data_IF_270879324625
#
_entry.id   IF_270879324625
#
_cell.length_a   1.000
_cell.length_b   1.000
_cell.length_c   1.000
_cell.angle_alpha   90.00
_cell.angle_beta   90.00
_cell.angle_gamma   90.00
#
_symmetry.space_group_name_H-M   'P 1'
#
loop_
_entity.id
_entity.type
_entity.pdbx_description
1 polymer ?
#
# COMPACT_ATOMS: atom_id res chain seq x y z
N UNK A 1 19.61 18.74 -29.19
CA UNK A 1 18.28 18.36 -27.71
C UNK A 1 18.81 17.49 -26.36
N UNK A 2 18.88 18.60 -25.77
CA UNK A 2 19.96 17.94 -24.15
C UNK A 2 18.80 16.80 -23.57
N UNK A 3 19.21 15.44 -23.38
CA UNK A 3 18.39 15.06 -22.86
C UNK A 3 19.23 14.89 -20.95
N UNK A 4 17.95 15.67 -20.53
CA UNK A 4 17.95 16.15 -18.96
C UNK A 4 17.62 14.39 -18.40
N UNK A 5 18.76 13.95 -18.09
CA UNK A 5 19.04 12.81 -17.51
C UNK A 5 19.17 13.88 -15.74
N UNK A 6 17.63 13.62 -15.49
CA UNK A 6 17.32 14.44 -13.92
C UNK A 6 17.80 13.59 -12.51
N UNK A 7 18.68 13.91 -12.24
CA UNK A 7 18.78 13.38 -10.92
C UNK A 7 17.71 13.00 -10.01
N UNK A 8 17.85 11.87 -10.00
CA UNK A 8 16.78 10.96 -9.24
C UNK A 8 17.37 11.11 -7.84
N UNK A 9 16.63 12.16 -7.28
CA UNK A 9 16.90 12.35 -5.96
C UNK A 9 17.47 10.74 -5.11
N UNK A 10 17.95 10.67 -4.07
CA UNK A 10 18.36 9.15 -3.30
C UNK A 10 16.65 8.60 -2.46
N UNK A 11 16.11 10.27 -2.55
CA UNK A 11 14.64 9.55 -2.23
C UNK A 11 13.90 9.52 -2.41
N UNK A 12 13.93 10.02 -3.86
CA UNK A 12 13.00 9.30 -5.04
C UNK A 12 13.64 7.91 -5.24
N UNK A 13 14.66 7.36 -5.16
CA UNK A 13 14.98 6.24 -5.40
C UNK A 13 14.44 4.85 -4.26
N UNK A 14 15.17 5.49 -2.88
CA UNK A 14 14.49 4.71 -2.02
C UNK A 14 13.20 4.48 -2.22
N UNK A 15 12.24 5.58 -2.06
CA UNK A 15 10.42 5.28 -2.35
C UNK A 15 10.06 4.30 -3.89
N UNK A 16 10.88 4.40 -4.46
CA UNK A 16 10.60 3.68 -5.64
C UNK A 16 10.68 2.56 -5.41
N UNK A 17 12.34 1.96 -4.72
CA UNK A 17 12.37 0.64 -4.34
C UNK A 17 11.12 -0.01 -3.01
N UNK A 18 11.03 0.85 -2.46
CA UNK A 18 9.50 0.15 -1.10
C UNK A 18 8.48 0.01 -1.92
N UNK A 19 7.87 0.70 -2.79
CA UNK A 19 7.39 0.26 -3.80
C UNK A 19 7.06 -0.79 -4.79
N UNK A 20 8.07 -1.01 -5.29
CA UNK A 20 8.60 -2.40 -6.02
C UNK A 20 8.69 -3.54 -5.27
N UNK A 21 9.07 -3.26 -3.40
CA UNK A 21 9.32 -4.06 -2.83
C UNK A 21 7.78 -4.44 -2.01
N UNK A 22 7.06 -3.95 -2.29
CA UNK A 22 5.44 -3.94 -2.00
C UNK A 22 4.56 -4.38 -3.11
N UNK A 23 5.09 -4.49 -4.55
CA UNK A 23 4.65 -5.22 -6.06
C UNK A 23 4.91 -6.79 -5.62
N UNK A 24 6.12 -6.44 -5.30
CA UNK A 24 6.65 -7.89 -4.70
C UNK A 24 6.51 -9.07 -3.68
N UNK A 25 5.56 -8.28 -2.66
CA UNK A 25 5.11 -9.24 -1.69
C UNK A 25 3.54 -9.79 -1.84
N UNK A 26 3.75 -10.92 -2.60
CA UNK A 26 2.22 -11.30 -1.87
C UNK A 26 1.08 -10.72 -0.91
N UNK A 27 1.72 -10.85 0.12
CA UNK A 27 -0.02 -10.69 0.87
C UNK A 27 0.17 -8.89 0.99
N UNK A 28 1.60 -7.83 0.73
CA UNK A 28 1.05 -6.55 0.54
C UNK A 28 -0.14 -6.91 -0.74
N UNK A 29 -0.24 -7.14 -1.40
CA UNK A 29 -0.83 -7.18 -2.73
C UNK A 29 -2.52 -7.38 -2.35
N UNK A 30 -2.72 -8.50 -1.91
CA UNK A 30 -3.92 -9.29 -1.28
C UNK A 30 -4.47 -8.37 -0.10
N UNK A 31 -3.30 -7.57 0.33
CA UNK A 31 -4.47 -6.66 1.47
C UNK A 31 -4.58 -5.31 0.67
N UNK A 32 -3.93 -5.05 -0.30
CA UNK A 32 -4.12 -3.84 -1.05
C UNK A 32 -5.64 -4.08 -1.71
N UNK A 33 -5.33 -4.99 -2.67
CA UNK A 33 -6.70 -5.14 -3.46
C UNK A 33 -8.05 -5.76 -2.66
N UNK A 34 -8.02 -6.72 -1.62
CA UNK A 34 -9.17 -7.06 -0.89
C UNK A 34 -9.80 -5.58 0.22
N UNK A 35 -8.78 -4.47 -0.07
CA UNK A 35 -9.41 -2.74 0.91
C UNK A 35 -9.53 -2.39 -0.32
N UNK A 36 -9.55 -2.70 -1.32
CA UNK A 36 -10.02 -1.72 -2.55
C UNK A 36 -11.22 -0.92 -2.58
N UNK A 37 -12.17 -1.57 -2.71
CA UNK A 37 -13.81 -1.28 -2.42
C UNK A 37 -13.99 -1.17 -1.13
N UNK A 38 -13.70 -1.45 -0.22
CA UNK A 38 -14.47 -1.12 0.87
C UNK A 38 -13.27 -1.15 2.09
N UNK A 39 -13.49 -0.58 3.52
CA UNK A 39 -12.71 -0.50 4.22
C UNK A 39 -12.95 -1.28 5.21
N UNK A 40 -11.69 -2.53 5.66
CA UNK A 40 -11.86 -3.65 6.39
C UNK A 40 -10.82 -3.56 8.24
N UNK A 41 -11.27 -4.03 8.89
CA UNK A 41 -10.80 -4.31 10.07
C UNK A 41 -9.29 -5.35 9.68
N UNK A 42 -8.41 -5.35 10.66
CA UNK A 42 -7.38 -6.45 10.54
C UNK A 42 -7.99 -7.91 10.41
N UNK A 43 -8.35 -7.96 11.47
CA UNK A 43 -9.44 -9.52 11.82
C UNK A 43 -9.78 -9.90 10.57
N UNK A 44 -10.47 -8.88 9.74
CA UNK A 44 -11.45 -9.31 8.76
C UNK A 44 -10.35 -9.62 7.47
N UNK A 45 -9.13 -8.43 7.49
CA UNK A 45 -8.42 -9.42 6.53
C UNK A 45 -7.64 -10.59 6.18
N UNK A 46 -7.32 -10.98 7.96
CA UNK A 46 -6.66 -12.19 8.01
C UNK A 46 -7.43 -13.63 7.47
N UNK A 47 -8.89 -13.58 8.16
CA UNK A 47 -9.77 -14.21 7.54
C UNK A 47 -10.12 -14.56 5.85
N UNK A 48 -10.48 -13.35 5.53
CA UNK A 48 -10.23 -13.17 3.82
C UNK A 48 -9.47 -13.64 2.96
N UNK A 49 -8.13 -13.59 3.38
CA UNK A 49 -6.91 -13.61 2.49
C UNK A 49 -6.32 -15.07 3.13
N UNK A 50 -6.30 -15.39 4.53
CA UNK A 50 -5.36 -16.33 5.04
C UNK A 50 -4.25 -15.95 5.70
N UNK A 51 -4.25 -15.06 5.60
CA UNK A 51 -2.77 -13.97 6.13
C UNK A 51 -2.68 -14.22 8.05
N UNK A 52 -1.75 -14.94 8.18
CA UNK A 52 -1.77 -14.67 10.20
C UNK A 52 -1.70 -13.31 10.92
N UNK A 53 -2.65 -12.98 11.40
CA UNK A 53 -3.35 -11.57 12.13
C UNK A 53 -1.96 -10.78 12.31
N UNK A 54 -0.75 -11.40 12.64
CA UNK A 54 0.21 -10.67 13.32
C UNK A 54 1.28 -10.28 12.12
N UNK A 55 1.19 -11.16 11.20
CA UNK A 55 1.42 -10.63 9.10
C UNK A 55 0.87 -9.52 8.54
N UNK A 56 -0.57 -9.94 9.08
CA UNK A 56 -1.64 -8.88 8.54
C UNK A 56 -1.04 -7.07 9.16
N UNK A 57 -1.03 -6.96 10.70
CA UNK A 57 -0.39 -6.01 10.93
C UNK A 57 1.07 -5.49 10.70
N UNK A 58 1.59 -6.06 10.21
CA UNK A 58 3.03 -6.46 9.84
C UNK A 58 3.26 -5.21 8.39
N UNK A 59 1.97 -5.46 7.52
CA UNK A 59 2.11 -5.46 6.07
C UNK A 59 1.22 -4.06 5.82
N UNK A 60 0.22 -4.19 7.10
CA UNK A 60 -0.88 -2.56 6.79
C UNK A 60 0.23 -1.78 7.42
N UNK A 61 1.34 -1.84 8.38
CA UNK A 61 2.30 -0.71 8.94
C UNK A 61 2.86 -0.01 7.81
N UNK A 62 3.61 -1.21 7.33
CA UNK A 62 4.18 -1.15 6.22
C UNK A 62 3.51 -0.69 5.16
N UNK A 63 2.72 -0.43 4.63
CA UNK A 63 1.53 0.17 3.72
C UNK A 63 1.13 1.19 3.80
N UNK A 64 1.37 1.25 5.22
CA UNK A 64 0.69 3.01 5.80
C UNK A 64 1.65 4.10 5.70
N UNK A 65 2.82 3.23 6.06
CA UNK A 65 4.08 4.39 5.85
C UNK A 65 4.59 4.52 5.11
N UNK A 66 4.27 4.04 3.74
CA UNK A 66 4.54 4.47 2.39
C UNK A 66 2.75 5.28 1.80
N UNK A 67 2.15 5.03 2.81
CA UNK A 67 0.74 6.17 2.22
C UNK A 67 0.09 5.61 1.22
N UNK A 68 0.35 4.12 1.22
CA UNK A 68 -0.61 2.86 0.45
C UNK A 68 -2.14 2.73 0.95
N UNK A 69 -1.80 2.54 2.40
CA UNK A 69 -3.19 2.47 2.86
C UNK A 69 -3.93 3.57 4.04
N UNK A 70 -5.13 3.63 4.23
CA UNK A 70 -5.44 4.62 5.08
C UNK A 70 -5.99 3.92 6.38
N UNK A 71 -5.90 4.49 7.42
CA UNK A 71 -6.30 4.36 8.84
C UNK A 71 -7.58 5.13 9.13
N UNK A 72 -8.88 4.63 9.29
CA UNK A 72 -9.68 4.88 9.95
C UNK A 72 -9.86 4.78 11.07
N UNK A 73 -10.04 5.26 12.15
CA UNK A 73 -10.46 4.54 13.57
C UNK A 73 -12.15 5.09 14.26
N UNK A 74 -13.02 3.69 14.45
CA UNK A 74 -14.20 4.34 15.45
C UNK A 74 -13.93 3.82 16.59
N UNK A 75 -14.59 4.56 17.83
CA UNK A 75 -14.48 4.28 18.37
C UNK A 75 -16.08 3.41 19.20
N UNK A 76 -15.76 2.60 19.64
CA UNK A 76 -16.86 1.43 19.44
C UNK A 76 -17.64 1.80 21.12
N UNK A 77 -19.01 2.07 21.15
CA UNK A 77 -19.88 2.10 22.27
C UNK A 77 -18.90 1.52 23.83
N UNK A 78 -18.68 0.37 23.86
CA UNK A 78 -17.70 0.21 24.94
C UNK A 78 -16.04 0.43 25.49
N UNK A 79 -15.59 1.47 24.27
CA UNK A 79 -14.40 2.09 24.34
C UNK A 79 -13.27 1.38 23.69
N UNK A 80 -13.42 0.28 22.79
CA UNK A 80 -12.78 -0.14 21.90
C UNK A 80 -12.55 0.71 20.59
N UNK A 81 -11.38 0.50 20.21
CA UNK A 81 -11.14 1.16 19.50
C UNK A 81 -10.83 0.50 17.87
N UNK A 82 -11.70 0.29 16.72
CA UNK A 82 -11.97 -0.61 15.89
C UNK A 82 -11.30 0.41 14.58
N UNK A 83 -10.25 0.08 14.44
CA UNK A 83 -9.14 0.29 13.48
C UNK A 83 -9.72 -0.38 11.71
N UNK A 84 -9.86 0.32 10.70
CA UNK A 84 -10.30 -0.36 9.36
C UNK A 84 -9.56 0.60 8.70
N UNK A 85 -8.88 0.02 7.69
CA UNK A 85 -8.23 0.03 6.62
C UNK A 85 -8.89 -0.11 5.27
N UNK A 86 -8.18 1.08 4.17
CA UNK A 86 -8.85 0.94 3.01
C UNK A 86 -7.80 1.42 2.28
N UNK A 87 -7.44 0.55 1.00
CA UNK A 87 -6.33 1.50 0.03
C UNK A 87 -6.61 2.17 -0.78
N UNK A 88 -5.56 3.21 -0.33
CA UNK A 88 -5.37 4.90 -1.14
C UNK A 88 -5.05 4.79 -2.43
N UNK A 89 -4.98 2.94 -3.21
CA UNK A 89 -3.76 2.89 -4.34
C UNK A 89 -5.12 1.87 -5.36
N UNK A 90 -5.66 1.96 -6.53
CA UNK A 90 -5.62 1.03 -7.58
C UNK A 90 -5.15 0.73 -7.96
N UNK A 91 -3.83 0.71 -8.59
CA UNK A 91 -2.93 0.38 -9.27
C UNK A 91 -1.86 0.67 -9.45
N UNK A 92 -0.77 0.11 -9.33
CA UNK A 92 0.56 0.47 -9.67
C UNK A 92 1.06 -0.15 -10.60
N UNK A 93 1.74 1.11 -11.72
CA UNK A 93 2.43 0.16 -12.94
C UNK A 93 3.74 -0.02 -12.12
N UNK A 94 4.42 -0.63 -12.79
CA UNK A 94 6.35 -0.11 -13.08
C UNK A 94 6.15 -0.81 -14.83
N UNK A 95 7.54 0.44 -14.70
CA UNK A 95 8.08 -0.03 -16.03
C UNK A 95 10.00 -0.14 -16.16
N UNK A 96 10.36 -0.81 -16.70
CA UNK A 96 11.73 -0.77 -16.87
C UNK A 96 12.29 -0.60 -17.89
N UNK A 97 13.17 0.34 -18.28
CA UNK A 97 13.39 0.57 -19.92
C UNK A 97 15.37 1.00 -19.42
N UNK A 98 16.05 -0.09 -19.65
CA UNK A 98 17.26 -0.23 -19.59
C UNK A 98 17.30 -0.42 -17.71
N UNK A 99 18.28 0.73 -17.61
CA UNK A 99 18.55 0.74 -15.92
C UNK A 99 17.51 1.60 -15.26
N UNK A 100 16.59 2.54 -15.98
CA UNK A 100 15.71 3.41 -16.04
C UNK A 100 14.66 2.63 -15.43
N UNK A 101 13.68 2.58 -14.01
CA UNK A 101 12.87 1.89 -13.55
C UNK A 101 11.93 3.44 -13.18
N UNK A 102 10.29 3.49 -13.82
CA UNK A 102 9.34 4.30 -13.63
C UNK A 102 8.34 3.59 -12.88
N UNK A 103 8.02 4.61 -11.65
CA UNK A 103 6.89 3.75 -10.70
C UNK A 103 5.63 4.63 -11.10
N UNK A 104 4.34 4.55 -11.75
CA UNK A 104 3.11 5.37 -11.31
C UNK A 104 2.11 4.63 -10.28
N UNK A 105 1.64 5.65 -9.49
CA UNK A 105 0.87 5.22 -8.56
C UNK A 105 -1.01 5.88 -9.17
N UNK A 106 -2.19 4.88 -9.39
CA UNK A 106 -3.11 4.92 -9.55
C UNK A 106 -4.02 5.20 -8.32
N UNK A 107 -4.28 6.26 -7.90
CA UNK A 107 -4.90 6.36 -6.81
C UNK A 107 -6.54 5.91 -6.35
N UNK A 108 -6.85 5.75 -5.53
CA UNK A 108 -7.93 4.65 -5.64
C UNK A 108 -8.89 5.78 -4.95
N UNK A 109 -9.67 6.32 -5.56
CA UNK A 109 -11.16 7.67 -5.04
C UNK A 109 -11.76 7.60 -3.89
N UNK A 110 -11.34 8.36 -2.77
CA UNK A 110 -12.12 8.14 -1.72
C UNK A 110 -13.48 8.94 -2.13
N UNK A 111 -14.59 7.07 -1.41
CA UNK A 111 -16.05 8.14 -1.26
C UNK A 111 -16.14 8.89 -0.17
#
# INVERSE_FOLDING_TARGET
MQTVLNEISTVQLEKTQEILQVMADKYSRDILSTTQDAPKSALKLAQETGIPISTVYRRIQRLHDNKLVRVSGEVTHEGKKHFLYQSKVKAILSKMIGDFITVEIVPNPSH
#
